data_IF_474168638910
#
_entry.id   IF_474168638910
#
_cell.length_a   1.000
_cell.length_b   1.000
_cell.length_c   1.000
_cell.angle_alpha   90.00
_cell.angle_beta   90.00
_cell.angle_gamma   90.00
#
_symmetry.space_group_name_H-M   'P 1'
#
loop_
_entity.id
_entity.type
_entity.pdbx_description
1 polymer ?
#
# COMPACT_ATOMS: atom_id res chain seq x y z
N UNK A 1 -7.58 2.00 20.65
CA UNK A 1 -8.08 0.93 21.15
C UNK A 1 -6.63 -0.42 21.44
N UNK A 2 -7.47 -1.08 22.90
CA UNK A 2 -6.07 -1.95 22.86
C UNK A 2 -5.99 -3.14 21.60
N UNK A 3 -5.24 -3.20 21.08
CA UNK A 3 -5.07 -4.05 19.85
C UNK A 3 -5.72 -5.30 20.28
N UNK A 4 -5.57 -5.93 21.81
CA UNK A 4 -5.90 -7.40 22.08
C UNK A 4 -7.14 -7.61 22.80
N UNK A 5 -7.58 -6.44 23.25
CA UNK A 5 -8.40 -6.52 24.18
C UNK A 5 -9.45 -7.67 24.19
N UNK A 6 -9.49 -8.06 25.50
CA UNK A 6 -11.20 -9.41 25.00
C UNK A 6 -12.11 -8.46 24.98
N UNK A 7 -13.09 -8.88 24.39
CA UNK A 7 -14.78 -8.20 23.97
C UNK A 7 -15.94 -9.22 24.69
N UNK A 8 -15.69 -10.26 24.90
CA UNK A 8 -16.71 -11.58 25.18
C UNK A 8 -15.54 -12.49 25.90
N UNK A 9 -16.30 -12.91 26.85
CA UNK A 9 -15.81 -14.12 27.86
C UNK A 9 -16.30 -15.13 27.05
N UNK A 10 -16.85 -15.54 25.77
CA UNK A 10 -17.63 -16.77 25.27
C UNK A 10 -16.52 -16.85 24.03
N UNK A 11 -16.20 -15.72 23.84
CA UNK A 11 -15.81 -15.62 22.42
C UNK A 11 -14.38 -14.56 22.63
N UNK A 12 -13.03 -15.60 23.03
CA UNK A 12 -12.10 -14.53 23.65
C UNK A 12 -11.37 -14.35 22.29
N UNK A 13 -11.73 -14.50 21.00
CA UNK A 13 -11.10 -14.45 20.01
C UNK A 13 -11.34 -13.34 18.97
N UNK A 14 -13.37 -13.42 19.57
CA UNK A 14 -13.58 -11.86 19.03
C UNK A 14 -12.78 -10.42 19.37
N UNK A 15 -13.02 -9.74 18.25
CA UNK A 15 -12.26 -8.68 17.92
C UNK A 15 -13.06 -7.21 18.07
N UNK A 16 -12.81 -5.63 17.87
CA UNK A 16 -13.68 -4.46 18.23
C UNK A 16 -12.79 -4.21 16.20
N UNK A 17 -14.13 -4.77 14.94
CA UNK A 17 -13.75 -3.89 13.78
C UNK A 17 -14.11 -2.86 13.74
N UNK A 18 -14.03 -2.29 12.27
CA UNK A 18 -15.06 -0.94 11.48
C UNK A 18 -15.07 -1.71 10.42
N UNK A 19 -16.32 -1.08 9.89
CA UNK A 19 -16.55 -0.83 8.34
C UNK A 19 -16.75 0.11 8.29
N UNK A 20 -16.77 1.62 9.03
CA UNK A 20 -16.33 2.94 8.96
C UNK A 20 -15.52 3.68 10.25
N UNK A 21 -15.05 5.11 9.78
CA UNK A 21 -15.03 5.85 10.60
C UNK A 21 -16.56 6.16 11.54
N UNK A 22 -17.64 5.75 11.05
CA UNK A 22 -19.09 5.85 11.85
C UNK A 22 -19.36 4.26 12.26
N UNK A 23 -19.00 3.19 11.49
CA UNK A 23 -19.73 2.24 12.04
C UNK A 23 -18.40 1.20 12.45
N UNK A 24 -18.63 0.83 13.89
CA UNK A 24 -17.80 -0.02 14.01
C UNK A 24 -18.53 -1.53 14.43
N UNK A 25 -18.35 -2.68 14.78
CA UNK A 25 -19.07 -3.41 14.69
C UNK A 25 -17.44 -4.85 15.84
N UNK A 26 -18.33 -5.60 16.54
CA UNK A 26 -17.98 -6.27 17.44
C UNK A 26 -17.69 -8.44 16.53
N UNK A 27 -16.89 -8.90 16.61
CA UNK A 27 -16.95 -10.26 15.56
C UNK A 27 -15.80 -10.11 14.61
N UNK A 28 -15.60 -10.75 13.84
CA UNK A 28 -14.74 -11.48 13.12
C UNK A 28 -15.27 -10.67 11.20
N UNK A 29 -14.06 -10.77 10.30
CA UNK A 29 -14.33 -10.51 9.05
C UNK A 29 -14.30 -11.67 8.22
N UNK A 30 -14.89 -11.74 7.47
CA UNK A 30 -14.97 -12.82 6.64
C UNK A 30 -14.65 -12.47 5.19
N UNK A 31 -13.52 -12.88 4.77
CA UNK A 31 -12.41 -12.90 3.21
C UNK A 31 -13.04 -14.14 2.74
N UNK A 32 -13.00 -13.78 1.13
CA UNK A 32 -13.77 -15.24 0.05
C UNK A 32 -12.90 -14.52 -0.77
N UNK A 33 -12.37 -15.91 -1.33
CA UNK A 33 -12.12 -16.12 -2.91
C UNK A 33 -13.04 -16.43 -3.81
N UNK A 34 -13.33 -16.14 -4.63
CA UNK A 34 -14.10 -16.46 -5.83
C UNK A 34 -13.65 -16.77 -7.33
N UNK A 35 -14.17 -17.85 -8.22
CA UNK A 35 -13.92 -17.84 -9.36
C UNK A 35 -14.38 -16.65 -10.28
N UNK A 36 -14.18 -16.33 -10.76
CA UNK A 36 -14.38 -15.01 -11.86
C UNK A 36 -15.81 -15.42 -12.85
N UNK A 37 -15.70 -16.85 -13.27
CA UNK A 37 -16.52 -16.82 -14.35
C UNK A 37 -18.04 -17.54 -13.89
N UNK A 38 -18.07 -18.29 -12.88
CA UNK A 38 -19.13 -19.16 -12.52
C UNK A 38 -19.20 -18.37 -11.02
N UNK A 39 -18.72 -17.44 -10.59
CA UNK A 39 -19.09 -17.28 -8.99
C UNK A 39 -18.86 -17.71 -7.95
N UNK A 40 -18.09 -19.23 -8.31
CA UNK A 40 -17.99 -20.31 -7.19
C UNK A 40 -16.71 -19.81 -6.36
N UNK A 41 -17.43 -20.30 -4.58
CA UNK A 41 -16.10 -20.04 -4.02
C UNK A 41 -15.38 -20.80 -3.73
N UNK A 42 -14.23 -20.33 -3.93
CA UNK A 42 -13.33 -21.38 -3.77
C UNK A 42 -12.13 -21.45 -2.51
N UNK A 43 -12.60 -20.46 -1.79
CA UNK A 43 -11.75 -20.44 -0.44
C UNK A 43 -12.30 -19.21 0.41
N UNK A 44 -12.03 -19.42 1.74
CA UNK A 44 -12.81 -18.35 2.89
C UNK A 44 -11.85 -18.50 3.96
N UNK A 45 -11.69 -17.24 4.09
CA UNK A 45 -10.65 -16.56 5.30
C UNK A 45 -11.42 -15.67 6.62
N UNK A 46 -11.00 -16.53 7.63
CA UNK A 46 -11.89 -15.83 8.87
C UNK A 46 -10.83 -14.66 9.55
N UNK A 47 -10.98 -14.24 9.49
CA UNK A 47 -9.88 -13.21 10.74
C UNK A 47 -11.01 -12.14 11.68
N UNK A 48 -10.26 -12.22 12.95
CA UNK A 48 -10.79 -11.76 14.28
C UNK A 48 -11.09 -9.58 13.57
N UNK A 49 -12.49 -9.02 14.18
CA UNK A 49 -11.91 -7.67 13.50
C UNK A 49 -11.38 -6.77 13.32
N UNK A 50 -10.19 -6.93 13.97
CA UNK A 50 -9.13 -5.45 14.46
C UNK A 50 -7.71 -6.07 13.35
N UNK A 51 -7.55 -7.19 12.52
CA UNK A 51 -7.05 -7.76 11.51
C UNK A 51 -6.94 -6.77 10.29
N UNK A 52 -5.95 -6.34 9.59
CA UNK A 52 -5.84 -5.59 8.28
C UNK A 52 -6.63 -7.06 7.37
N UNK A 53 -7.13 -6.31 6.23
CA UNK A 53 -7.63 -7.27 5.05
C UNK A 53 -6.82 -7.56 4.31
N UNK A 54 -5.59 -6.81 3.94
CA UNK A 54 -4.67 -7.19 3.37
C UNK A 54 -4.15 -8.43 4.09
N UNK A 55 -3.83 -8.66 4.96
CA UNK A 55 -3.32 -9.78 5.76
C UNK A 55 -4.00 -11.58 5.65
N UNK A 56 -5.57 -11.13 5.02
CA UNK A 56 -5.93 -12.46 4.59
C UNK A 56 -5.23 -12.98 2.94
N UNK A 57 -4.93 -11.84 2.25
CA UNK A 57 -4.78 -12.41 0.91
C UNK A 57 -3.60 -13.54 0.48
N UNK A 58 -2.77 -13.91 1.31
CA UNK A 58 -2.01 -14.56 1.04
C UNK A 58 -2.75 -16.03 1.43
N UNK A 59 -3.44 -16.29 3.18
CA UNK A 59 -3.76 -17.56 2.63
C UNK A 59 -5.07 -17.88 2.30
N UNK A 60 -6.01 -16.73 1.47
CA UNK A 60 -6.63 -17.10 0.52
C UNK A 60 -6.13 -17.65 -0.45
N UNK A 61 -4.96 -17.76 -1.18
CA UNK A 61 -4.08 -18.02 -2.00
C UNK A 61 -3.66 -19.70 -1.91
N UNK A 62 -2.86 -19.30 -0.51
CA UNK A 62 -2.19 -20.39 -0.43
C UNK A 62 -3.14 -22.19 -0.02
N UNK A 63 -3.83 -21.72 0.63
CA UNK A 63 -5.48 -22.78 1.25
C UNK A 63 -5.57 -23.22 -0.34
N UNK A 64 -5.34 -23.10 -1.27
CA UNK A 64 -6.39 -23.37 -2.33
C UNK A 64 -5.28 -24.95 -2.72
N UNK A 65 -6.21 -26.00 -2.89
CA UNK A 65 -5.60 -26.94 -3.59
C UNK A 65 -4.44 -26.27 -4.86
N UNK A 66 -3.27 -27.43 -5.46
CA UNK A 66 -2.61 -26.97 -6.12
C UNK A 66 -2.91 -26.74 -7.61
N UNK A 67 -3.71 -27.93 -8.12
CA UNK A 67 -4.73 -27.73 -9.25
C UNK A 67 -5.71 -26.65 -9.35
N UNK A 68 -5.81 -26.13 -8.61
CA UNK A 68 -6.74 -24.72 -8.26
C UNK A 68 -6.15 -23.50 -8.00
N UNK A 69 -4.86 -23.54 -7.81
CA UNK A 69 -4.42 -22.43 -7.73
C UNK A 69 -4.54 -21.19 -8.78
N UNK A 70 -4.40 -19.72 -7.90
CA UNK A 70 -5.15 -18.57 -9.12
C UNK A 70 -4.00 -18.50 -10.08
N UNK A 71 -3.83 -18.27 -11.14
CA UNK A 71 -2.74 -17.39 -11.80
C UNK A 71 -2.89 -16.05 -12.12
N UNK A 72 -4.16 -15.51 -11.44
CA UNK A 72 -4.45 -14.14 -11.30
C UNK A 72 -5.49 -13.38 -10.09
N UNK A 73 -4.88 -12.57 -9.66
CA UNK A 73 -6.36 -12.16 -8.62
C UNK A 73 -6.77 -10.99 -8.84
N UNK A 74 -8.12 -10.57 -8.68
CA UNK A 74 -8.69 -9.52 -8.68
C UNK A 74 -9.10 -8.80 -7.21
N UNK A 75 -8.83 -7.83 -6.89
CA UNK A 75 -8.83 -7.55 -5.16
C UNK A 75 -9.45 -6.11 -4.89
N UNK A 76 -10.05 -5.80 -4.19
CA UNK A 76 -10.04 -4.73 -3.85
C UNK A 76 -9.00 -4.18 -3.51
N UNK A 77 -8.60 -2.45 -3.12
CA UNK A 77 -7.81 -1.62 -2.56
C UNK A 77 -6.77 -2.24 -1.47
N UNK A 78 -8.19 -2.71 -0.59
CA UNK A 78 -7.70 -2.95 0.81
C UNK A 78 -6.18 -4.54 0.91
N UNK A 79 -6.61 -4.87 -0.75
CA UNK A 79 -5.75 -6.25 -0.60
C UNK A 79 -4.26 -5.79 -1.45
N UNK A 80 -4.44 -4.50 -2.07
CA UNK A 80 -3.34 -3.99 -3.14
C UNK A 80 -2.01 -3.83 -2.36
N UNK A 81 -1.65 -4.17 -1.08
CA UNK A 81 -0.50 -3.24 -0.33
C UNK A 81 0.86 -3.72 -1.42
N UNK A 82 1.94 -3.10 -0.75
CA UNK A 82 3.17 -3.34 -1.45
C UNK A 82 3.58 -4.79 -1.26
N UNK A 83 3.11 -5.17 -0.03
CA UNK A 83 3.77 -6.54 0.53
C UNK A 83 2.57 -7.53 -0.28
N UNK A 84 1.69 -7.53 -0.34
CA UNK A 84 0.58 -8.58 -0.58
C UNK A 84 1.23 -8.52 -2.25
N UNK A 85 2.00 -7.43 -2.90
CA UNK A 85 2.11 -7.61 -4.78
C UNK A 85 3.71 -8.42 -4.63
N UNK A 86 4.81 -8.20 -3.46
CA UNK A 86 5.50 -9.07 -3.36
C UNK A 86 5.37 -10.73 -3.17
N UNK A 87 4.35 -10.58 -2.17
CA UNK A 87 3.85 -12.26 -1.92
C UNK A 87 3.04 -12.70 -2.88
N UNK A 88 2.35 -12.27 -3.79
CA UNK A 88 1.76 -12.75 -4.86
C UNK A 88 2.98 -12.65 -6.18
N UNK A 89 3.67 -12.16 -6.23
CA UNK A 89 5.00 -12.54 -7.33
C UNK A 89 5.37 -13.66 -6.95
N UNK A 90 6.14 -13.65 -5.55
CA UNK A 90 6.88 -14.50 -5.13
C UNK A 90 5.71 -16.06 -5.09
N UNK A 91 4.89 -16.31 -5.37
CA UNK A 91 3.76 -17.43 -5.89
C UNK A 91 3.41 -17.47 -6.75
N UNK A 92 4.51 -16.72 -8.01
CA UNK A 92 4.04 -16.64 -9.34
C UNK A 92 2.37 -16.09 -9.87
N UNK A 93 1.74 -15.61 -9.08
CA UNK A 93 0.39 -15.12 -9.12
C UNK A 93 0.31 -13.89 -9.28
N UNK A 94 -0.36 -13.28 -10.49
CA UNK A 94 -0.42 -11.93 -10.91
C UNK A 94 -1.23 -10.95 -10.00
N UNK A 95 -1.61 -10.12 -9.27
CA UNK A 95 -2.38 -9.18 -8.84
C UNK A 95 -2.88 -7.89 -9.64
N UNK A 96 -4.22 -7.77 -9.94
CA UNK A 96 -4.51 -6.90 -10.44
C UNK A 96 -5.55 -5.95 -9.33
N UNK A 97 -5.14 -5.07 -8.84
CA UNK A 97 -5.53 -4.55 -7.77
C UNK A 97 -5.46 -2.70 -8.17
N UNK A 98 -6.36 -1.90 -7.75
CA UNK A 98 -6.35 -0.29 -7.63
C UNK A 98 -4.89 0.00 -6.38
N UNK A 99 -4.21 0.62 -7.15
CA UNK A 99 -3.12 1.80 -6.09
C UNK A 99 -4.46 2.88 -5.99
N UNK A 100 -4.51 3.60 -4.24
CA UNK A 100 -5.11 4.51 -3.81
C UNK A 100 -4.21 6.04 -4.70
N UNK A 101 -5.13 6.42 -5.64
CA UNK A 101 -4.74 7.98 -5.48
C UNK A 101 -4.27 8.69 -4.60
N UNK A 102 -2.75 9.35 -5.05
CA UNK A 102 -2.61 10.22 -3.51
C UNK A 102 -2.94 11.52 -3.76
N UNK A 103 -3.48 11.96 -3.08
CA UNK A 103 -4.35 13.19 -3.05
C UNK A 103 -3.40 14.64 -2.17
N UNK A 104 -2.08 14.04 -1.94
CA UNK A 104 -1.22 14.92 -1.30
C UNK A 104 -1.69 15.23 -0.55
N UNK A 105 -0.85 15.89 0.98
CA UNK A 105 -1.82 16.44 2.27
C UNK A 105 -1.36 17.69 2.03
N UNK A 106 -2.79 18.30 2.70
CA UNK A 106 -3.15 19.97 3.15
C UNK A 106 -2.79 20.45 1.54
N UNK A 107 -3.01 20.01 0.65
CA UNK A 107 -3.14 20.52 -0.92
C UNK A 107 -1.85 20.74 -1.59
N UNK A 108 -0.53 20.24 -0.74
CA UNK A 108 0.55 20.13 -1.32
C UNK A 108 1.17 18.83 -2.39
N UNK A 109 1.64 19.24 -2.77
CA UNK A 109 2.19 18.01 -4.46
C UNK A 109 1.61 16.24 -3.38
N UNK A 110 1.62 15.27 -4.11
CA UNK A 110 1.03 14.01 -3.74
C UNK A 110 2.93 13.41 -4.19
N UNK A 111 3.09 12.67 -3.41
CA UNK A 111 4.63 11.69 -3.70
C UNK A 111 4.20 11.13 -4.90
N UNK A 112 3.14 10.93 -5.66
CA UNK A 112 3.09 10.77 -7.00
C UNK A 112 3.40 11.90 -8.09
N UNK A 113 3.74 13.18 -7.23
CA UNK A 113 4.80 14.04 -8.40
C UNK A 113 5.74 14.11 -8.35
N UNK A 114 6.56 13.13 -7.66
CA UNK A 114 7.94 12.92 -7.71
C UNK A 114 8.17 11.49 -8.34
N UNK A 115 9.11 11.63 -9.18
CA UNK A 115 10.33 10.66 -9.52
C UNK A 115 11.01 10.36 -8.96
N UNK A 116 10.90 8.79 -8.65
CA UNK A 116 11.91 8.07 -7.80
C UNK A 116 12.54 7.27 -8.53
N UNK A 117 13.95 7.50 -8.76
CA UNK A 117 14.77 6.44 -9.42
C UNK A 117 15.19 5.53 -8.31
N UNK A 118 15.02 4.02 -8.09
CA UNK A 118 15.51 3.28 -6.87
C UNK A 118 17.14 2.80 -7.15
N UNK A 119 17.23 2.92 -8.66
CA UNK A 119 18.52 2.49 -9.21
C UNK A 119 19.83 2.99 -9.20
N UNK A 120 19.31 4.40 -9.74
CA UNK A 120 20.03 5.92 -9.43
C UNK A 120 20.13 6.28 -8.03
N UNK A 121 19.91 5.77 -7.09
CA UNK A 121 18.91 6.74 -6.01
C UNK A 121 18.85 8.10 -6.07
N UNK A 122 18.15 8.36 -6.36
CA UNK A 122 18.06 9.70 -6.81
C UNK A 122 16.04 9.83 -6.67
N UNK A 123 16.01 11.33 -6.71
CA UNK A 123 14.36 12.06 -6.36
C UNK A 123 14.23 13.23 -7.40
N UNK A 124 13.78 13.43 -8.31
CA UNK A 124 12.89 14.52 -9.19
C UNK A 124 11.89 15.24 -8.14
N UNK A 125 12.14 16.24 -7.75
CA UNK A 125 10.22 16.92 -7.95
C UNK A 125 9.97 17.60 -9.54
N UNK A 126 8.30 18.14 -8.94
CA UNK A 126 7.62 18.73 -9.54
C UNK A 126 8.30 19.68 -10.50
N UNK A 127 9.24 21.08 -9.63
CA UNK A 127 10.21 21.81 -10.87
C UNK A 127 11.20 21.37 -11.10
N UNK A 128 11.81 20.72 -11.38
CA UNK A 128 12.60 19.40 -11.66
C UNK A 128 14.05 18.95 -11.10
N UNK A 129 14.52 19.80 -10.38
CA UNK A 129 15.42 19.41 -8.88
C UNK A 129 15.44 17.95 -8.47
N UNK A 130 16.70 17.44 -9.20
CA UNK A 130 17.15 15.79 -8.90
C UNK A 130 17.63 16.12 -7.68
N UNK A 131 17.46 15.22 -6.46
CA UNK A 131 18.30 15.30 -4.88
C UNK A 131 18.99 13.98 -4.83
N UNK A 132 20.02 13.61 -4.34
CA UNK A 132 20.95 12.16 -4.08
C UNK A 132 21.09 12.35 -2.74
N UNK A 133 20.73 13.28 -1.22
CA UNK A 133 20.78 13.21 -0.51
C UNK A 133 19.48 12.55 0.50
N UNK A 134 20.21 11.69 0.97
CA UNK A 134 19.13 10.16 1.44
C UNK A 134 19.49 9.71 2.89
N UNK A 135 18.29 9.25 3.68
CA UNK A 135 18.40 8.83 4.84
C UNK A 135 18.10 7.42 4.83
N UNK A 136 19.04 6.38 5.81
CA UNK A 136 18.49 5.19 5.76
C UNK A 136 18.07 4.97 7.09
N UNK A 137 17.54 3.97 6.62
CA UNK A 137 17.14 2.93 8.24
C UNK A 137 17.69 2.94 8.73
N UNK A 138 18.01 2.73 10.25
CA UNK A 138 19.19 2.49 11.05
C UNK A 138 19.22 0.81 11.42
N UNK A 139 17.84 0.24 11.03
CA UNK A 139 17.61 -1.18 11.42
C UNK A 139 18.09 -2.14 10.47
N UNK A 140 17.62 -1.51 9.59
CA UNK A 140 17.50 -1.91 7.92
C UNK A 140 18.49 -1.97 6.72
N UNK A 141 19.28 -0.46 6.94
CA UNK A 141 20.13 -0.06 6.13
C UNK A 141 19.36 0.14 4.62
N UNK A 142 18.21 -0.06 4.87
CA UNK A 142 17.32 0.40 3.25
C UNK A 142 17.13 1.95 3.18
N UNK A 143 17.54 2.60 2.15
CA UNK A 143 17.08 3.71 1.75
C UNK A 143 15.26 4.05 2.05
N UNK A 144 15.23 5.41 3.20
CA UNK A 144 13.98 5.73 3.99
C UNK A 144 13.65 7.07 3.53
N UNK A 145 14.30 7.85 3.33
CA UNK A 145 13.69 9.26 2.76
C UNK A 145 14.95 9.92 1.79
N UNK A 146 14.47 10.29 0.69
CA UNK A 146 15.15 11.88 -0.21
C UNK A 146 14.72 13.09 0.59
N UNK A 147 16.09 13.69 0.67
CA UNK A 147 15.74 15.24 1.18
C UNK A 147 16.20 15.99 0.23
N UNK A 148 15.12 17.20 0.06
CA UNK A 148 15.50 18.40 -0.85
C UNK A 148 15.78 19.32 0.28
N UNK A 149 17.25 19.67 0.61
CA UNK A 149 17.86 20.77 1.36
C UNK A 149 16.76 22.24 1.34
N UNK A 150 17.13 22.57 2.07
CA UNK A 150 16.43 24.16 2.45
C UNK A 150 16.80 25.20 1.38
N UNK A 151 18.75 25.04 1.07
CA UNK A 151 18.64 25.86 0.51
C UNK A 151 18.51 25.83 -1.19
N UNK A 152 17.91 24.31 -1.80
CA UNK A 152 17.70 23.59 -2.80
C UNK A 152 15.69 23.82 -2.77
N UNK A 153 15.34 24.50 -2.09
CA UNK A 153 13.70 25.07 -1.59
C UNK A 153 13.33 26.49 -1.71
N UNK A 154 14.60 26.72 -0.99
CA UNK A 154 14.27 28.20 -0.66
C UNK A 154 13.45 29.17 -1.42
N UNK A 155 14.16 29.12 -2.96
CA UNK A 155 13.75 29.86 -4.01
C UNK A 155 12.92 29.28 -4.84
N UNK A 156 12.31 28.29 -4.71
CA UNK A 156 11.41 27.65 -5.63
C UNK A 156 10.24 28.71 -6.05
N UNK A 157 9.88 28.35 -7.23
CA UNK A 157 8.71 29.23 -7.17
C UNK A 157 6.98 28.16 -6.67
N UNK A 158 7.45 26.95 -6.40
CA UNK A 158 6.70 25.90 -5.73
C UNK A 158 6.51 25.81 -4.91
N UNK A 159 7.36 26.41 -4.03
CA UNK A 159 7.67 26.19 -2.39
C UNK A 159 6.17 25.66 -1.86
N UNK A 160 5.61 27.01 -1.84
CA UNK A 160 4.29 27.17 -1.21
C UNK A 160 3.20 25.82 -1.69
N UNK A 161 3.01 25.75 -2.80
CA UNK A 161 2.30 23.93 -3.21
C UNK A 161 3.57 22.48 -2.99
N UNK A 162 4.39 22.60 -2.88
CA UNK A 162 5.67 21.76 -1.79
C UNK A 162 5.55 21.24 -0.73
N UNK A 163 5.02 22.04 -0.10
CA UNK A 163 5.73 21.69 1.24
C UNK A 163 4.71 23.13 2.52
N UNK A 164 4.62 22.33 3.44
CA UNK A 164 4.08 23.79 4.87
C UNK A 164 4.90 23.35 5.82
N UNK A 165 5.87 22.68 6.04
CA UNK A 165 6.72 22.34 7.03
C UNK A 165 7.63 23.57 7.28
N UNK A 166 8.36 23.67 8.53
CA UNK A 166 8.89 25.06 9.32
C UNK A 166 9.96 24.94 9.01
N UNK A 167 10.62 24.21 8.52
CA UNK A 167 11.83 24.04 7.70
C UNK A 167 12.06 24.47 6.41
N UNK A 168 10.93 24.82 5.57
CA UNK A 168 10.99 25.28 4.57
C UNK A 168 11.29 24.23 3.29
N UNK A 169 11.71 22.79 3.47
CA UNK A 169 11.75 21.89 3.14
C UNK A 169 11.15 20.80 3.04
N UNK A 170 11.36 19.64 1.51
CA UNK A 170 10.54 18.73 1.39
C UNK A 170 11.70 17.57 1.58
N UNK A 171 11.15 16.31 1.94
CA UNK A 171 11.22 15.01 2.08
C UNK A 171 10.08 14.15 1.31
N UNK A 172 10.60 12.87 1.10
CA UNK A 172 10.12 11.96 0.00
C UNK A 172 10.70 10.88 0.78
N UNK A 173 9.59 10.27 1.57
CA UNK A 173 9.36 8.83 2.22
C UNK A 173 9.49 7.75 0.86
N UNK A 174 10.63 6.54 1.29
CA UNK A 174 10.64 5.72 0.25
C UNK A 174 10.09 4.24 0.86
N UNK A 175 8.96 3.53 0.33
CA UNK A 175 8.50 2.47 0.72
C UNK A 175 9.30 1.24 0.79
N UNK A 176 9.21 0.47 2.13
CA UNK A 176 10.11 -1.01 1.39
C UNK A 176 9.52 -1.52 -0.12
N UNK A 177 8.45 -1.52 -0.47
CA UNK A 177 8.08 -2.19 -1.30
C UNK A 177 7.57 -0.38 -2.48
N UNK A 178 8.58 0.11 -2.70
CA UNK A 178 8.90 1.26 -3.54
C UNK A 178 8.34 0.79 -4.61
N UNK A 179 9.15 -0.11 -5.42
CA UNK A 179 8.80 -0.88 -6.77
C UNK A 179 7.41 -1.47 -6.85
N UNK A 180 7.41 -1.97 -6.28
CA UNK A 180 6.03 -2.91 -6.48
C UNK A 180 5.16 -1.71 -6.57
N UNK A 181 5.01 -0.92 -6.14
CA UNK A 181 4.20 0.38 -5.83
C UNK A 181 4.16 1.23 -7.15
N UNK A 182 5.27 1.70 -7.84
CA UNK A 182 5.56 2.49 -9.15
C UNK A 182 5.02 1.40 -10.20
N UNK A 183 5.48 0.12 -10.08
CA UNK A 183 4.84 -0.58 -11.09
C UNK A 183 3.20 -0.76 -11.36
N UNK A 184 2.85 -1.23 -10.36
CA UNK A 184 1.10 -1.13 -10.14
C UNK A 184 0.52 0.32 -10.55
N UNK A 185 1.50 0.91 -10.13
CA UNK A 185 0.75 2.66 -10.92
C UNK A 185 0.68 2.62 -12.13
N UNK A 186 1.61 2.69 -12.94
CA UNK A 186 2.13 2.26 -14.22
C UNK A 186 0.85 1.43 -14.76
N UNK A 187 1.25 0.12 -14.49
CA UNK A 187 -0.26 -1.14 -14.77
C UNK A 187 -1.04 -0.56 -14.79
N UNK A 188 -1.41 0.16 -13.63
CA UNK A 188 -2.92 0.57 -13.63
C UNK A 188 -3.53 1.49 -14.49
N UNK A 189 -2.61 2.18 -15.28
CA UNK A 189 -2.83 2.92 -17.05
C UNK A 189 -3.37 2.35 -18.03
N UNK A 190 -2.54 0.81 -17.95
CA UNK A 190 -2.93 -0.02 -19.18
C UNK A 190 -4.29 -0.38 -19.57
N UNK A 191 -4.71 -0.85 -20.58
CA UNK A 191 -5.44 -1.87 -21.02
C UNK A 191 -6.32 -3.02 -20.33
N UNK A 192 -5.26 -3.32 -20.36
CA UNK A 192 -4.99 -4.66 -19.42
C UNK A 192 -5.62 -4.78 -17.81
N UNK A 193 -5.68 -3.33 -17.40
CA UNK A 193 -5.90 -3.16 -16.13
C UNK A 193 -7.66 -3.15 -16.29
N UNK A 194 -8.07 -2.99 -17.11
CA UNK A 194 -9.63 -2.43 -17.46
C UNK A 194 -10.36 -3.74 -17.53
N UNK A 195 -10.05 -4.87 -17.25
CA UNK A 195 -10.66 -6.29 -17.30
C UNK A 195 -11.93 -6.45 -16.17
#
# INVERSE_FOLDING_TARGET
MVKDRIISTNDPEMRHGRKSSARKFDGYKTHTAMETDNNFITEIEVTPGNVHDCEAAAPLVDQQPEERKPDTVLCDMAYGTGQNREDMEKRQVKIICPVPTDSGRNGCFPKSAFKIDLDAQTCQCPAGKIVTEKIYDKKTNRLKVFVFSQEQCQNCPLLNQCTKSKKGRRTITVNQYERHLQEARIFQQTEEFKI
#
